data_IF_330899440841
#
_entry.id   IF_330899440841
#
_cell.length_a   1.000
_cell.length_b   1.000
_cell.length_c   1.000
_cell.angle_alpha   90.00
_cell.angle_beta   90.00
_cell.angle_gamma   90.00
#
_symmetry.space_group_name_H-M   'P 1'
#
loop_
_entity.id
_entity.type
_entity.pdbx_description
1 polymer ?
#
# COMPACT_ATOMS: atom_id res chain seq x y z
N UNK A 1 17.80 4.05 2.59
CA UNK A 1 16.44 3.96 1.93
C UNK A 1 17.40 3.08 0.76
N UNK A 2 18.53 3.29 0.40
CA UNK A 2 18.85 2.32 -1.24
C UNK A 2 18.72 0.93 -0.58
N UNK A 3 19.17 0.61 0.70
CA UNK A 3 19.54 -0.96 1.35
C UNK A 3 17.49 -1.38 1.47
N UNK A 4 16.58 -0.85 1.88
CA UNK A 4 15.43 -1.35 1.54
C UNK A 4 14.77 -1.08 0.38
N UNK A 5 15.34 0.04 -0.72
CA UNK A 5 14.33 -0.02 -2.03
C UNK A 5 15.41 -1.50 -2.89
N UNK A 6 16.29 -1.69 -2.00
CA UNK A 6 16.86 -3.56 -3.01
C UNK A 6 16.12 -4.39 -2.84
N UNK A 7 16.20 -4.14 -1.56
CA UNK A 7 15.33 -5.40 -1.07
C UNK A 7 14.16 -5.34 -1.57
N UNK A 8 13.09 -4.29 -1.63
CA UNK A 8 11.57 -3.96 -1.97
C UNK A 8 11.69 -4.52 -3.90
N UNK A 9 12.38 -3.88 -4.60
CA UNK A 9 13.05 -4.17 -5.73
C UNK A 9 13.11 -5.94 -5.91
N UNK A 10 13.89 -6.60 -5.28
CA UNK A 10 13.87 -8.38 -5.71
C UNK A 10 12.33 -8.90 -5.14
N UNK A 11 11.63 -8.34 -4.08
CA UNK A 11 10.25 -8.93 -3.75
C UNK A 11 9.28 -8.82 -5.03
N UNK A 12 9.46 -7.17 -5.67
CA UNK A 12 8.73 -7.42 -6.88
C UNK A 12 9.17 -7.65 -8.05
N UNK A 13 10.04 -8.44 -7.98
CA UNK A 13 10.85 -9.26 -9.10
C UNK A 13 10.25 -10.73 -9.25
N UNK A 14 10.64 -11.12 -7.80
CA UNK A 14 9.77 -12.79 -7.37
C UNK A 14 8.39 -12.71 -7.57
N UNK A 15 7.52 -11.75 -7.54
CA UNK A 15 6.20 -11.79 -7.21
C UNK A 15 5.67 -12.41 -8.95
N UNK A 16 6.69 -11.56 -9.78
CA UNK A 16 6.36 -11.62 -10.78
C UNK A 16 6.69 -13.03 -11.83
N UNK A 17 7.80 -13.51 -10.97
CA UNK A 17 8.56 -14.22 -12.08
C UNK A 17 8.31 -15.84 -11.13
N UNK A 18 7.57 -15.94 -10.15
CA UNK A 18 7.06 -17.18 -9.28
C UNK A 18 6.19 -17.92 -10.12
N UNK A 19 6.08 -18.97 -10.17
CA UNK A 19 5.41 -20.12 -11.35
C UNK A 19 3.59 -19.62 -11.23
N UNK A 20 3.23 -19.73 -12.16
CA UNK A 20 1.44 -19.53 -12.20
C UNK A 20 1.21 -20.95 -11.88
N UNK A 21 1.21 -21.21 -9.97
CA UNK A 21 0.51 -22.22 -10.00
C UNK A 21 -0.83 -21.95 -9.82
N UNK A 22 -1.89 -23.08 -10.70
CA UNK A 22 -3.46 -22.97 -11.04
C UNK A 22 -4.26 -22.23 -9.84
N UNK A 23 -4.30 -21.05 -9.36
CA UNK A 23 -5.47 -21.01 -8.10
C UNK A 23 -4.54 -20.51 -6.56
N UNK A 24 -3.40 -20.37 -7.14
CA UNK A 24 -2.91 -19.52 -5.93
C UNK A 24 -2.96 -18.12 -5.88
N UNK A 25 -3.29 -17.22 -5.15
CA UNK A 25 -3.41 -16.00 -5.23
C UNK A 25 -2.22 -15.38 -4.37
N UNK A 26 -1.01 -14.41 -5.25
CA UNK A 26 -0.19 -14.27 -4.55
C UNK A 26 0.30 -13.21 -4.14
N UNK A 27 0.86 -12.54 -2.94
CA UNK A 27 0.62 -11.17 -2.43
C UNK A 27 1.79 -10.91 -1.47
N UNK A 28 2.55 -10.08 -1.54
CA UNK A 28 3.44 -9.91 -0.42
C UNK A 28 3.41 -8.58 0.47
N UNK A 29 3.46 -8.60 1.86
CA UNK A 29 3.29 -7.52 2.37
C UNK A 29 4.86 -7.53 2.58
N UNK A 30 5.13 -6.24 2.24
CA UNK A 30 6.56 -5.78 2.79
C UNK A 30 6.83 -4.67 3.97
N UNK A 31 7.13 -5.12 5.17
CA UNK A 31 6.80 -4.32 6.32
C UNK A 31 8.41 -3.72 6.53
N UNK A 32 8.19 -2.54 6.50
CA UNK A 32 9.65 -1.72 7.24
C UNK A 32 10.17 -1.53 8.31
N UNK A 33 11.19 -1.71 8.63
CA UNK A 33 11.26 -1.34 10.29
C UNK A 33 11.04 0.25 10.77
N UNK A 34 10.58 0.21 11.76
CA UNK A 34 10.26 1.64 12.26
C UNK A 34 11.64 2.08 12.71
N UNK A 35 13.16 1.48 12.53
CA UNK A 35 14.09 2.37 12.88
C UNK A 35 15.27 2.73 11.54
N UNK A 36 14.35 2.60 10.62
CA UNK A 36 14.32 3.45 9.41
C UNK A 36 13.80 4.59 9.26
N UNK A 37 14.56 5.93 9.88
CA UNK A 37 14.10 6.97 9.99
C UNK A 37 12.75 7.87 8.99
N UNK A 38 13.02 7.52 7.88
CA UNK A 38 12.49 7.78 6.81
C UNK A 38 10.88 7.39 6.41
N UNK A 39 10.95 6.73 7.40
CA UNK A 39 9.33 6.11 7.19
C UNK A 39 8.83 6.18 8.72
N UNK A 40 8.87 7.14 9.50
CA UNK A 40 8.72 7.49 10.86
C UNK A 40 7.90 9.03 10.47
N UNK A 41 7.80 9.45 9.32
CA UNK A 41 7.34 10.42 9.33
C UNK A 41 6.77 10.00 7.73
N UNK A 42 5.31 10.41 7.42
CA UNK A 42 3.96 9.60 6.63
C UNK A 42 4.18 10.64 5.48
N UNK A 43 4.78 12.12 5.28
CA UNK A 43 5.16 12.82 4.25
C UNK A 43 6.16 11.98 3.53
N UNK A 44 7.51 11.95 4.04
CA UNK A 44 8.83 10.79 3.67
C UNK A 44 8.29 9.61 3.34
N UNK A 45 7.36 8.89 3.96
CA UNK A 45 7.11 7.45 3.62
C UNK A 45 6.65 7.60 2.28
N UNK A 46 5.43 8.30 1.91
CA UNK A 46 4.08 8.54 1.19
C UNK A 46 5.47 8.71 -0.57
N UNK A 47 6.10 9.74 -0.03
CA UNK A 47 6.91 10.22 -1.13
C UNK A 47 8.18 8.71 -1.27
N UNK A 48 8.43 8.06 -0.44
CA UNK A 48 9.09 7.01 -1.30
C UNK A 48 7.93 6.15 -1.93
N UNK A 49 6.87 5.43 -1.97
CA UNK A 49 6.23 4.78 -1.98
C UNK A 49 5.90 5.48 -3.52
N UNK A 50 5.75 6.82 -3.31
CA UNK A 50 5.42 7.02 -5.03
C UNK A 50 6.84 7.59 -5.94
N UNK A 51 7.84 7.13 -5.41
CA UNK A 51 8.48 6.70 -6.29
C UNK A 51 9.02 5.77 -6.82
N UNK A 52 7.96 5.08 -6.33
CA UNK A 52 7.91 2.84 -6.78
C UNK A 52 6.77 3.07 -7.94
N UNK A 53 5.49 3.71 -7.91
CA UNK A 53 4.21 3.12 -8.47
C UNK A 53 4.33 4.56 -9.69
N UNK A 54 4.20 5.90 -9.00
CA UNK A 54 4.16 7.14 -9.97
C UNK A 54 5.48 7.77 -10.24
N UNK A 55 5.17 8.47 -11.41
CA UNK A 55 6.87 9.25 -11.85
C UNK A 55 6.27 10.65 -11.21
N UNK A 56 6.54 11.15 -9.97
CA UNK A 56 5.77 12.15 -9.61
C UNK A 56 6.52 13.01 -10.00
N UNK A 57 4.87 13.69 -10.12
CA UNK A 57 4.78 15.45 -10.85
C UNK A 57 5.17 15.92 -8.98
N UNK A 58 6.66 16.15 -8.31
CA UNK A 58 6.38 17.35 -7.71
C UNK A 58 6.90 18.40 -8.09
N UNK A 59 5.94 19.90 -7.89
CA UNK A 59 5.88 21.04 -8.82
C UNK A 59 6.21 20.78 -10.02
N UNK A 60 5.13 20.20 -10.80
CA UNK A 60 5.17 19.76 -12.17
C UNK A 60 6.07 19.32 -12.57
N UNK A 61 7.69 19.14 -12.37
CA UNK A 61 8.51 18.92 -12.61
C UNK A 61 8.44 17.11 -13.23
N UNK A 62 8.56 16.54 -14.25
CA UNK A 62 9.13 14.84 -14.30
C UNK A 62 10.22 14.65 -13.90
N UNK A 63 9.87 13.68 -12.77
CA UNK A 63 11.17 13.56 -12.22
C UNK A 63 11.80 11.54 -12.41
N UNK A 64 11.21 11.45 -13.76
CA UNK A 64 11.96 10.37 -13.99
C UNK A 64 10.94 9.02 -14.36
N UNK A 65 11.11 7.70 -14.67
CA UNK A 65 10.32 6.59 -14.64
C UNK A 65 10.51 6.49 -13.15
N UNK A 66 9.04 5.64 -12.72
CA UNK A 66 8.88 5.39 -11.67
C UNK A 66 9.74 3.98 -11.56
N UNK A 67 9.98 3.50 -10.38
CA UNK A 67 10.63 2.02 -10.29
C UNK A 67 10.19 0.74 -10.92
N UNK A 68 8.71 0.68 -11.02
CA UNK A 68 7.46 -0.16 -11.86
C UNK A 68 7.84 -0.33 -13.66
N UNK A 69 7.91 0.86 -13.87
CA UNK A 69 8.29 1.56 -15.38
C UNK A 69 10.08 0.56 -15.61
N UNK A 70 10.89 1.03 -14.86
CA UNK A 70 12.01 0.76 -14.80
C UNK A 70 12.50 -0.94 -15.08
N UNK A 71 11.77 -1.57 -14.10
CA UNK A 71 11.54 -3.25 -13.78
C UNK A 71 10.84 -3.54 -14.99
N UNK A 72 9.90 -2.83 -15.94
CA UNK A 72 8.72 -3.67 -16.73
C UNK A 72 7.45 -4.06 -15.75
N UNK A 73 7.75 -3.86 -15.25
CA UNK A 73 6.06 -3.97 -14.01
C UNK A 73 5.03 -3.50 -13.86
N UNK A 74 4.79 -2.15 -14.83
CA UNK A 74 3.62 -1.32 -14.85
C UNK A 74 2.42 -2.20 -15.51
N UNK A 75 1.20 -2.09 -15.27
CA UNK A 75 0.34 -2.99 -15.27
C UNK A 75 0.39 -4.35 -14.92
N UNK A 76 1.72 -4.74 -14.31
CA UNK A 76 1.82 -6.26 -13.75
C UNK A 76 1.64 -6.55 -12.81
N UNK A 77 2.03 -5.65 -11.87
CA UNK A 77 1.57 -5.61 -10.49
C UNK A 77 1.49 -4.09 -9.87
N UNK A 78 0.41 -4.15 -8.55
CA UNK A 78 -0.11 -3.06 -7.84
C UNK A 78 0.62 -2.79 -6.62
N UNK A 79 0.94 -1.52 -6.05
CA UNK A 79 1.84 -1.71 -4.95
C UNK A 79 0.48 -0.67 -3.98
N UNK A 80 0.39 -1.16 -2.80
CA UNK A 80 -0.38 -0.49 -1.77
C UNK A 80 0.26 -0.01 -0.58
N UNK A 81 0.07 1.53 -0.36
CA UNK A 81 0.79 1.96 0.52
C UNK A 81 0.04 1.70 1.94
N UNK A 82 0.21 1.61 3.21
CA UNK A 82 -0.20 1.36 4.47
C UNK A 82 0.83 2.30 5.65
N UNK A 83 -0.13 3.03 6.13
CA UNK A 83 0.96 3.33 7.53
C UNK A 83 0.03 3.86 8.62
N UNK A 84 0.82 3.94 10.10
CA UNK A 84 0.33 4.01 11.05
C UNK A 84 -0.82 5.91 11.12
N UNK A 85 0.16 6.64 10.25
CA UNK A 85 -0.31 7.44 10.43
C UNK A 85 -0.67 8.11 9.03
N UNK A 86 -1.72 7.28 8.37
CA UNK A 86 -2.11 7.09 6.86
C UNK A 86 -3.48 8.34 6.98
N UNK A 87 -3.54 9.12 6.14
CA UNK A 87 -4.44 9.87 5.72
C UNK A 87 -4.94 10.41 4.48
N UNK A 88 -5.79 10.47 3.97
CA UNK A 88 -6.40 10.36 2.37
C UNK A 88 -6.14 12.05 2.25
N UNK A 89 -6.12 12.26 0.82
CA UNK A 89 -5.33 13.71 0.47
C UNK A 89 -7.07 14.64 0.53
N UNK A 90 -7.35 15.45 0.71
CA UNK A 90 -8.81 16.19 0.88
C UNK A 90 -9.56 15.75 2.17
N UNK A 91 -8.86 14.68 2.57
CA UNK A 91 -10.03 14.16 3.82
C UNK A 91 -9.68 15.38 5.32
N UNK A 92 -10.59 15.17 6.17
CA UNK A 92 -10.72 15.79 7.16
C UNK A 92 -9.42 14.89 7.98
N UNK A 93 -8.65 15.47 8.93
CA UNK A 93 -7.45 14.71 9.96
C UNK A 93 -8.67 14.47 10.99
N UNK A 94 -7.69 13.07 10.94
CA UNK A 94 -8.94 12.46 12.07
C UNK A 94 -9.89 11.30 12.10
N UNK A 95 -10.59 11.34 10.64
CA UNK A 95 -11.72 10.84 9.96
C UNK A 95 -11.32 9.10 9.91
N UNK A 96 -12.15 8.32 10.96
CA UNK A 96 -11.84 7.28 10.74
C UNK A 96 -11.97 6.37 9.56
N UNK A 97 -12.22 6.87 8.11
CA UNK A 97 -12.41 5.87 6.89
C UNK A 97 -10.62 5.88 6.61
N UNK A 98 -10.04 6.91 7.06
CA UNK A 98 -8.30 6.64 6.75
C UNK A 98 -7.85 5.35 7.17
N UNK A 99 -8.43 3.88 8.53
CA UNK A 99 -8.07 3.32 8.59
C UNK A 99 -8.11 1.90 7.75
N UNK A 100 -8.77 2.26 6.44
CA UNK A 100 -8.68 1.55 5.77
C UNK A 100 -7.37 1.17 5.51
N UNK A 101 -6.78 2.45 5.63
CA UNK A 101 -5.05 2.10 5.03
C UNK A 101 -3.97 2.71 6.07
N UNK A 102 -4.94 2.64 7.34
CA UNK A 102 -3.73 2.50 8.39
C UNK A 102 -3.10 1.19 8.88
N UNK A 103 -1.90 0.77 9.29
CA UNK A 103 -1.42 -0.66 9.93
C UNK A 103 -0.85 -0.37 10.87
N UNK A 104 -0.47 -1.06 11.41
CA UNK A 104 0.56 -1.19 12.80
C UNK A 104 1.74 -0.60 12.63
N UNK A 105 2.43 -1.18 11.56
CA UNK A 105 3.69 -0.39 11.14
C UNK A 105 3.97 0.29 9.47
N UNK A 106 4.94 0.88 9.16
CA UNK A 106 4.72 1.07 7.49
C UNK A 106 4.84 -0.39 6.68
N UNK A 107 4.11 0.46 5.74
CA UNK A 107 4.66 -1.14 5.11
C UNK A 107 3.81 -0.98 3.23
N UNK A 108 4.21 -1.57 2.27
CA UNK A 108 3.73 -1.51 1.19
C UNK A 108 3.50 -3.15 0.85
N UNK A 109 2.53 -2.86 0.10
CA UNK A 109 0.97 -4.21 -0.51
C UNK A 109 1.49 -4.46 -1.75
N UNK A 110 2.25 -5.57 -2.04
CA UNK A 110 2.81 -6.06 -3.36
C UNK A 110 1.09 -7.07 -3.82
N UNK A 111 0.65 -6.69 -5.10
CA UNK A 111 -0.25 -7.16 -5.66
C UNK A 111 -0.47 -8.15 -7.08
N UNK A 112 -0.20 -9.18 -8.05
CA UNK A 112 -0.48 -8.66 -8.91
C UNK A 112 -2.15 -8.46 -9.77
N UNK A 113 -1.38 -7.62 -10.78
CA UNK A 113 -2.71 -7.24 -11.41
C UNK A 113 -3.31 -8.49 -12.23
N UNK A 114 -3.03 -9.22 -12.55
CA UNK A 114 -4.12 -10.42 -12.85
C UNK A 114 -4.90 -11.12 -11.87
N UNK A 115 -4.08 -10.95 -10.56
CA UNK A 115 -5.18 -12.22 -9.36
C UNK A 115 -5.84 -10.61 -8.78
N UNK A 116 -5.95 -9.58 -9.13
CA UNK A 116 -6.49 -7.92 -8.37
C UNK A 116 -7.84 -8.38 -9.95
N UNK A 117 -7.35 -8.45 -11.16
CA UNK A 117 -8.43 -8.25 -11.98
C UNK A 117 -9.45 -9.47 -11.82
N UNK A 118 -8.55 -10.92 -11.56
CA UNK A 118 -9.61 -11.77 -11.33
C UNK A 118 -10.52 -11.80 -10.03
N UNK A 119 -9.71 -11.25 -8.89
CA UNK A 119 -11.17 -11.24 -8.01
C UNK A 119 -12.11 -9.86 -8.12
N UNK A 120 -11.70 -8.73 -9.23
CA UNK A 120 -12.62 -8.19 -9.32
C UNK A 120 -13.67 -8.27 -10.01
N UNK A 121 -13.86 -9.40 -11.03
CA UNK A 121 -14.19 -10.36 -12.45
C UNK A 121 -15.06 -11.13 -11.38
N UNK A 122 -14.85 -11.60 -9.82
CA UNK A 122 -15.54 -12.59 -9.67
C UNK A 122 -16.75 -11.56 -8.82
N UNK A 123 -16.55 -10.00 -8.12
CA UNK A 123 -17.16 -9.84 -7.20
C UNK A 123 -18.39 -9.41 -7.86
N UNK A 124 -19.66 -9.76 -7.51
CA UNK A 124 -20.67 -8.89 -7.69
C UNK A 124 -20.88 -6.99 -7.89
N UNK A 125 -20.30 -6.76 -6.80
CA UNK A 125 -20.70 -5.45 -6.56
C UNK A 125 -19.24 -4.76 -6.31
N UNK A 126 -18.22 -4.90 -6.53
CA UNK A 126 -16.32 -4.29 -6.45
C UNK A 126 -16.14 -2.75 -6.25
N UNK A 127 -17.51 -1.96 -6.82
CA UNK A 127 -17.31 -0.66 -7.12
C UNK A 127 -18.03 -0.30 -5.49
N UNK A 128 -18.44 -0.53 -5.28
CA UNK A 128 -19.13 -0.69 -3.38
C UNK A 128 -18.05 -0.55 -2.21
N UNK A 129 -17.17 -1.72 -2.54
CA UNK A 129 -16.38 -2.10 -1.52
C UNK A 129 -15.41 -1.10 -0.70
N UNK A 130 -14.81 0.02 -1.46
CA UNK A 130 -14.01 0.85 -1.22
C UNK A 130 -14.62 1.89 0.05
N UNK A 131 -16.26 2.20 -0.50
CA UNK A 131 -17.19 3.11 0.08
C UNK A 131 -17.79 2.41 1.34
N UNK A 132 -18.29 1.18 1.75
CA UNK A 132 -18.19 0.29 2.54
C UNK A 132 -17.35 0.09 3.54
N UNK A 133 -15.91 0.17 3.30
CA UNK A 133 -15.63 -0.03 3.88
C UNK A 133 -14.85 1.11 4.82
N UNK A 134 -14.59 2.43 4.58
CA UNK A 134 -15.12 3.42 4.83
C UNK A 134 -16.46 3.67 5.81
N UNK A 135 -17.36 3.77 5.34
CA UNK A 135 -18.21 3.70 6.39
C UNK A 135 -18.11 2.61 7.87
N UNK A 136 -18.08 1.32 7.54
CA UNK A 136 -17.66 0.74 8.63
C UNK A 136 -16.58 1.03 9.67
N UNK A 137 -15.39 1.79 8.73
CA UNK A 137 -14.32 2.34 9.78
C UNK A 137 -14.83 3.33 10.71
N UNK A 138 -16.17 4.31 9.70
CA UNK A 138 -16.53 5.32 10.93
C UNK A 138 -17.66 4.94 11.27
N UNK A 139 -18.58 3.83 11.36
CA UNK A 139 -19.49 3.00 12.61
C UNK A 139 -18.53 2.87 13.67
N UNK A 140 -17.55 1.91 13.46
CA UNK A 140 -16.78 1.64 14.34
C UNK A 140 -15.94 2.80 15.16
N UNK A 141 -15.67 3.86 14.49
CA UNK A 141 -15.12 5.09 15.64
C UNK A 141 -13.97 5.02 15.90
N UNK A 142 -13.22 6.14 15.81
CA UNK A 142 -11.75 6.30 16.53
C UNK A 142 -10.96 5.49 17.06
N UNK A 143 -11.80 5.67 18.50
CA UNK A 143 -11.33 5.54 19.89
C UNK A 143 -10.90 3.77 19.53
N UNK A 144 -12.15 2.79 19.28
CA UNK A 144 -12.47 1.61 19.13
C UNK A 144 -11.06 1.45 18.08
N UNK A 145 -11.14 1.77 16.62
CA UNK A 145 -10.05 1.29 15.74
C UNK A 145 -8.61 1.60 16.45
N UNK A 146 -8.11 2.75 17.00
CA UNK A 146 -6.92 2.75 17.46
C UNK A 146 -6.60 2.08 18.86
N UNK A 147 -7.49 1.70 19.64
CA UNK A 147 -7.59 0.42 20.71
C UNK A 147 -6.79 -0.75 20.14
N UNK A 148 -7.55 -1.13 18.73
CA UNK A 148 -7.02 -2.49 17.94
C UNK A 148 -6.12 -1.89 17.11
N UNK A 149 -5.59 -1.45 16.64
CA UNK A 149 -4.32 -1.10 15.76
C UNK A 149 -3.18 -0.79 17.24
N UNK A 150 -3.38 -0.39 18.20
CA UNK A 150 -2.31 -0.38 19.20
C UNK A 150 -1.96 -1.95 19.82
N UNK A 151 -3.61 -2.65 20.03
CA UNK A 151 -3.41 -3.68 19.80
C UNK A 151 -2.26 -4.63 19.25
N UNK A 152 -2.20 -4.55 18.23
CA UNK A 152 -0.97 -5.03 17.10
C UNK A 152 0.11 -4.78 17.47
N UNK A 153 0.48 -3.81 17.64
CA UNK A 153 1.84 -3.10 18.06
C UNK A 153 2.03 -4.13 19.06
N UNK A 154 1.49 -4.26 20.24
CA UNK A 154 1.91 -4.85 21.24
C UNK A 154 2.39 -6.54 21.31
N UNK A 155 2.46 -7.54 19.94
CA UNK A 155 2.77 -8.61 19.86
C UNK A 155 3.70 -8.57 19.40
#
# INVERSE_FOLDING_TARGET
>A
IEDVLEDFMRELKEIEYDSDEEGITKTVLFVISPTCEFVNDFDSFLDFANVIDDAALQNGDYRGESVLDQLDLRGKVQVVAFHPDFVFAGEKLGDPGAFTNKSPYPLLHILREKDVTEAVRSHPDVKSIPKANVERMREIGNESLKKMLDGLRSL
#
